data_IF_033887749350
#
_entry.id   IF_033887749350
#
_cell.length_a   1.000
_cell.length_b   1.000
_cell.length_c   1.000
_cell.angle_alpha   90.00
_cell.angle_beta   90.00
_cell.angle_gamma   90.00
#
_symmetry.space_group_name_H-M   'P 1'
#
loop_
_entity.id
_entity.type
_entity.pdbx_description
1 polymer ?
#
# COMPACT_ATOMS: atom_id res chain seq x y z
N UNK A 1 17.00 -25.69 16.74
CA UNK A 1 15.77 -25.41 16.30
C UNK A 1 16.01 -24.36 15.69
N UNK A 2 16.14 -24.61 14.23
CA UNK A 2 16.68 -23.05 13.63
C UNK A 2 15.33 -21.99 13.38
N UNK A 3 15.03 -21.13 13.98
CA UNK A 3 14.13 -20.21 13.43
C UNK A 3 14.34 -19.65 12.08
N UNK A 4 14.09 -20.24 10.98
CA UNK A 4 14.17 -19.49 9.99
C UNK A 4 13.16 -18.60 9.78
N UNK A 5 13.08 -17.53 10.60
CA UNK A 5 12.24 -16.17 10.42
C UNK A 5 12.26 -15.75 8.22
N UNK A 6 11.11 -16.53 8.01
CA UNK A 6 11.51 -16.32 7.03
C UNK A 6 10.78 -14.62 6.32
N UNK A 7 11.68 -14.35 5.33
CA UNK A 7 12.13 -12.43 5.54
C UNK A 7 10.66 -12.53 4.82
N UNK A 8 10.00 -11.29 5.32
CA UNK A 8 8.51 -10.77 5.44
C UNK A 8 8.61 -10.01 3.56
N UNK A 9 7.83 -10.73 2.62
CA UNK A 9 8.32 -10.15 1.23
C UNK A 9 7.12 -9.47 1.17
N UNK A 10 7.36 -8.48 -0.13
CA UNK A 10 6.28 -7.26 -0.07
C UNK A 10 4.85 -7.52 -0.79
N UNK A 11 4.59 -8.91 -1.09
CA UNK A 11 3.70 -9.60 -1.36
C UNK A 11 2.89 -10.27 0.25
N UNK A 12 3.90 -10.45 1.10
CA UNK A 12 3.59 -11.16 2.71
C UNK A 12 2.69 -10.22 3.34
N UNK A 13 3.81 -9.01 3.56
CA UNK A 13 3.29 -7.49 3.66
C UNK A 13 4.14 -7.20 5.76
N UNK A 14 4.29 -6.76 6.19
CA UNK A 14 4.55 -6.15 7.50
C UNK A 14 4.04 -8.21 8.25
N UNK A 15 4.71 -8.12 9.53
CA UNK A 15 4.74 -9.00 10.31
C UNK A 15 3.30 -8.22 11.58
N UNK A 16 3.10 -9.11 12.08
CA UNK A 16 2.52 -8.75 13.48
C UNK A 16 2.22 -7.57 14.74
N UNK A 17 3.83 -6.79 14.34
CA UNK A 17 4.40 -6.28 15.02
C UNK A 17 4.29 -5.03 14.04
N UNK A 18 3.93 -5.15 12.43
CA UNK A 18 4.63 -3.93 11.64
C UNK A 18 5.84 -4.23 10.89
N UNK A 19 6.81 -5.04 11.38
CA UNK A 19 7.83 -5.02 10.66
C UNK A 19 8.32 -6.06 9.83
N UNK A 20 9.09 -5.36 8.31
CA UNK A 20 9.58 -5.98 7.57
C UNK A 20 11.17 -6.41 7.55
N UNK A 21 11.36 -7.40 8.20
CA UNK A 21 12.81 -7.77 8.72
C UNK A 21 13.16 -6.52 9.94
N UNK A 22 14.29 -5.80 9.64
CA UNK A 22 14.80 -5.08 10.41
C UNK A 22 14.41 -3.77 10.75
N UNK A 23 13.03 -3.29 9.76
CA UNK A 23 12.55 -2.22 9.40
C UNK A 23 11.16 -2.19 9.88
N UNK A 24 10.35 -0.66 9.72
CA UNK A 24 9.06 -0.40 10.46
C UNK A 24 9.00 -0.68 11.99
N UNK A 25 7.68 -1.55 12.03
CA UNK A 25 7.13 -1.33 13.47
C UNK A 25 6.94 0.02 13.80
N UNK A 26 6.21 -0.24 15.31
CA UNK A 26 5.97 0.73 16.06
C UNK A 26 6.88 1.80 17.22
N UNK A 27 7.31 2.43 17.02
CA UNK A 27 8.10 3.35 17.66
C UNK A 27 7.86 4.57 18.13
N UNK A 28 6.39 4.43 19.02
CA UNK A 28 6.17 6.04 19.19
C UNK A 28 5.92 5.96 20.66
N UNK A 29 5.52 7.07 21.52
CA UNK A 29 5.00 7.14 22.61
C UNK A 29 3.64 6.01 23.17
N UNK A 30 4.56 5.47 24.36
CA UNK A 30 3.52 4.76 25.07
C UNK A 30 2.13 4.88 25.30
N UNK A 31 1.48 6.54 25.39
CA UNK A 31 0.60 6.53 25.36
C UNK A 31 -0.47 6.83 23.88
N UNK A 32 0.48 6.55 22.86
CA UNK A 32 -0.27 6.31 21.91
C UNK A 32 -0.65 5.40 21.33
N UNK A 33 -0.09 4.00 21.89
CA UNK A 33 -0.35 2.63 21.36
C UNK A 33 -1.67 2.29 21.72
N UNK A 34 -2.42 2.43 22.72
CA UNK A 34 -3.97 2.07 22.98
C UNK A 34 -4.66 2.66 21.38
N UNK A 35 -4.25 3.82 20.66
CA UNK A 35 -5.04 4.65 19.71
C UNK A 35 -4.47 3.77 18.34
N UNK A 36 -2.90 3.26 18.33
CA UNK A 36 -2.66 2.86 17.35
C UNK A 36 -3.12 1.23 17.18
N UNK A 37 -3.57 0.47 18.39
CA UNK A 37 -4.22 -0.93 18.16
C UNK A 37 -5.69 -0.59 17.98
N UNK A 38 -6.14 0.38 18.66
CA UNK A 38 -7.65 0.70 18.06
C UNK A 38 -7.99 1.12 16.24
N UNK A 39 -7.06 1.94 16.07
CA UNK A 39 -7.33 2.05 14.65
C UNK A 39 -6.17 1.08 13.69
N UNK A 40 -5.53 -0.21 14.13
CA UNK A 40 -5.33 -1.12 13.16
C UNK A 40 -6.96 -2.33 13.31
N UNK A 41 -7.60 -2.04 14.85
CA UNK A 41 -8.38 -2.88 14.72
C UNK A 41 -9.95 -2.67 13.49
N UNK A 42 -9.74 -1.78 13.63
CA UNK A 42 -10.71 -0.59 12.88
C UNK A 42 -10.81 -0.58 11.37
N UNK A 43 -9.02 -0.51 10.47
CA UNK A 43 -8.88 -0.83 9.58
C UNK A 43 -8.81 -2.44 9.50
N UNK A 44 -8.25 -3.59 9.90
CA UNK A 44 -9.08 -4.64 9.70
C UNK A 44 -10.04 -5.14 9.26
N UNK A 45 -11.46 -4.20 9.83
CA UNK A 45 -12.41 -4.46 9.81
C UNK A 45 -13.16 -4.39 8.77
N UNK A 46 -12.53 -2.90 8.64
CA UNK A 46 -13.25 -1.81 7.56
C UNK A 46 -12.15 -2.77 5.88
N UNK A 47 -11.19 -3.50 6.22
CA UNK A 47 -10.57 -3.65 4.85
C UNK A 47 -11.69 -5.22 4.46
N UNK A 48 -12.13 -6.02 5.86
CA UNK A 48 -12.98 -7.11 5.59
C UNK A 48 -14.50 -6.68 4.87
N UNK A 49 -14.47 -5.40 4.94
CA UNK A 49 -16.11 -4.98 4.32
C UNK A 49 -16.42 -4.54 3.01
N UNK A 50 -17.09 -5.62 2.37
CA UNK A 50 -17.29 -5.05 0.91
C UNK A 50 -18.18 -3.61 0.63
N UNK A 51 -18.89 -3.37 1.85
CA UNK A 51 -20.03 -2.01 1.81
C UNK A 51 -18.80 -1.04 1.63
N UNK A 52 -17.81 -0.75 2.85
CA UNK A 52 -16.49 0.15 2.49
C UNK A 52 -15.85 0.44 1.56
N UNK A 53 -15.26 -1.10 0.81
CA UNK A 53 -14.89 -0.93 -0.63
C UNK A 53 -15.92 -1.09 -1.51
N UNK A 54 -17.05 -0.40 -1.43
CA UNK A 54 -18.26 -0.57 -2.43
C UNK A 54 -18.21 1.50 -2.14
N UNK A 55 -18.30 2.03 -1.37
CA UNK A 55 -18.21 3.30 -0.85
C UNK A 55 -17.19 4.10 -1.54
N UNK A 56 -15.64 3.54 -1.09
CA UNK A 56 -14.27 3.85 -1.43
C UNK A 56 -14.25 3.50 -2.90
N UNK A 57 -14.71 2.49 -3.67
CA UNK A 57 -14.42 3.06 -5.37
C UNK A 57 -15.23 3.71 -5.51
N UNK A 58 -16.74 4.19 -5.01
CA UNK A 58 -17.76 5.13 -5.86
C UNK A 58 -16.88 6.72 -5.52
N UNK A 59 -16.17 6.83 -4.44
CA UNK A 59 -15.06 7.90 -4.23
C UNK A 59 -14.23 8.07 -5.13
N UNK A 60 -13.30 6.92 -5.33
CA UNK A 60 -12.34 6.77 -6.23
C UNK A 60 -12.68 7.37 -7.72
N UNK A 61 -13.92 6.43 -8.43
CA UNK A 61 -14.67 6.70 -9.58
C UNK A 61 -14.74 8.31 -9.75
N UNK A 62 -16.06 8.99 -8.79
CA UNK A 62 -17.05 9.47 -9.76
C UNK A 62 -16.31 11.39 -8.68
N UNK A 63 -15.24 10.61 -7.92
CA UNK A 63 -14.72 11.77 -6.89
C UNK A 63 -13.29 12.24 -7.80
N UNK A 64 -12.23 11.04 -7.30
CA UNK A 64 -11.14 11.40 -7.43
C UNK A 64 -10.72 11.36 -8.58
N UNK A 65 -11.63 10.31 -10.11
CA UNK A 65 -11.63 10.16 -10.94
C UNK A 65 -10.61 9.29 -11.55
N UNK A 66 -10.55 8.07 -10.75
CA UNK A 66 -9.56 6.90 -11.22
C UNK A 66 -10.56 6.05 -12.05
N UNK A 67 -9.94 4.62 -12.74
CA UNK A 67 -8.32 4.70 -13.05
C UNK A 67 -7.41 5.95 -13.60
N UNK A 68 -6.53 6.08 -12.89
CA UNK A 68 -5.43 7.42 -14.17
C UNK A 68 -4.84 6.38 -15.52
N UNK A 69 -4.83 7.07 -16.32
CA UNK A 69 -4.23 6.70 -17.44
C UNK A 69 -3.02 6.30 -17.20
N UNK A 70 -2.44 5.49 -17.82
CA UNK A 70 -1.31 5.01 -18.60
C UNK A 70 -0.51 5.62 -19.36
N UNK A 71 0.02 6.50 -19.42
CA UNK A 71 0.60 7.34 -20.61
C UNK A 71 2.11 6.93 -21.34
N UNK A 72 1.88 6.68 -22.60
CA UNK A 72 2.89 6.16 -23.36
C UNK A 72 4.06 7.80 -23.90
N UNK A 73 5.11 7.61 -22.79
CA UNK A 73 6.22 8.73 -23.39
C UNK A 73 7.07 8.60 -24.81
N UNK A 74 6.33 9.05 -25.84
CA UNK A 74 6.70 8.42 -27.26
C UNK A 74 8.27 9.26 -27.30
N UNK A 75 8.26 10.80 -26.65
CA UNK A 75 9.58 11.78 -26.74
C UNK A 75 10.75 11.15 -26.41
N UNK A 76 10.47 10.86 -25.14
CA UNK A 76 10.93 10.37 -23.84
C UNK A 76 11.97 8.98 -24.68
N UNK A 77 11.11 7.83 -24.83
CA UNK A 77 11.18 6.45 -25.19
C UNK A 77 11.94 6.31 -26.71
N UNK A 78 11.61 7.35 -27.46
CA UNK A 78 12.63 7.95 -28.49
C UNK A 78 13.99 8.50 -28.18
N UNK A 79 13.82 9.53 -27.35
CA UNK A 79 15.25 9.96 -26.79
C UNK A 79 16.20 8.95 -25.95
N UNK A 80 15.74 8.09 -25.13
CA UNK A 80 16.21 6.93 -24.69
C UNK A 80 17.28 5.83 -25.87
N UNK A 81 16.13 5.34 -26.77
CA UNK A 81 16.69 4.57 -27.76
C UNK A 81 16.46 3.07 -27.54
N UNK A 82 15.98 2.83 -25.58
CA UNK A 82 15.77 1.40 -25.51
C UNK A 82 14.36 1.25 -24.92
N UNK A 83 14.08 0.80 -23.99
CA UNK A 83 12.68 0.17 -23.46
C UNK A 83 11.79 1.29 -23.38
N UNK A 84 10.48 0.76 -23.93
CA UNK A 84 8.89 1.67 -23.95
C UNK A 84 9.12 2.49 -22.65
N UNK A 85 8.76 3.51 -22.77
CA UNK A 85 8.58 4.42 -21.25
C UNK A 85 7.28 5.18 -21.27
N UNK A 86 6.33 4.70 -20.36
CA UNK A 86 4.98 4.85 -19.69
C UNK A 86 4.70 5.47 -18.03
N UNK A 87 4.17 6.62 -18.53
CA UNK A 87 3.90 7.67 -16.90
C UNK A 87 2.67 6.81 -16.44
N UNK A 88 2.67 6.28 -15.03
CA UNK A 88 1.50 5.98 -14.06
C UNK A 88 0.90 7.75 -13.84
N UNK A 89 -0.27 8.01 -14.79
CA UNK A 89 -0.69 9.52 -14.48
C UNK A 89 -1.37 9.30 -12.92
N UNK A 90 -1.36 9.34 -11.29
CA UNK A 90 -1.48 9.49 -10.67
C UNK A 90 -2.10 10.83 -10.30
#
# INVERSE_FOLDING_TARGET
MSLINDPNTYRAGADENGHFGVFGGRYVAETLMPLILDLDKAYTAAKADPAFHGELKNYQTHYAGRPSPLYFAERLTAHHGGAKIYFKRD
#
